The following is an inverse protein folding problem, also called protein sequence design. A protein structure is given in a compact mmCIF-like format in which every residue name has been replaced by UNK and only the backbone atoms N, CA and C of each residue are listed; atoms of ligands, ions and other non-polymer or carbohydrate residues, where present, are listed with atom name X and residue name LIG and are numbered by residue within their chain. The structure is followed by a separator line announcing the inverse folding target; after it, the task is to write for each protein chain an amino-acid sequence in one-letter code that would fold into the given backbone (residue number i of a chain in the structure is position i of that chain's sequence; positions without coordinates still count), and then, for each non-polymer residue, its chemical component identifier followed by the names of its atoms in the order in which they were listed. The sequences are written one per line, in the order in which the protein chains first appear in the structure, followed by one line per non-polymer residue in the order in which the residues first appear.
data_IF_763472469515
#
_entry.id   IF_763472469515
#
_cell.length_a   1.000
_cell.length_b   1.000
_cell.length_c   1.000
_cell.angle_alpha   90.00
_cell.angle_beta   90.00
_cell.angle_gamma   90.00
#
_symmetry.space_group_name_H-M   'P 1'
#
loop_
_entity.id
_entity.type
_entity.pdbx_description
1 polymer ?
#
# COMPACT_ATOMS: atom_id res chain seq x y z
N UNK A 1 -15.57 -15.59 10.49
CA UNK A 1 -15.43 -14.47 10.28
C UNK A 1 -14.04 -13.90 10.42
N UNK A 2 -12.90 -13.96 10.19
CA UNK A 2 -11.58 -13.24 10.90
C UNK A 2 -12.06 -11.73 10.15
N UNK A 3 -11.90 -10.76 11.59
CA UNK A 3 -11.50 -9.44 10.81
C UNK A 3 -10.19 -9.60 10.51
N UNK A 4 -9.44 -9.13 9.74
CA UNK A 4 -7.79 -8.96 9.59
C UNK A 4 -7.82 -7.69 10.28
N UNK A 5 -7.24 -7.74 11.42
CA UNK A 5 -6.65 -7.09 13.01
C UNK A 5 -5.56 -6.35 11.72
N UNK A 6 -5.74 -5.29 11.95
CA UNK A 6 -4.35 -4.36 11.51
C UNK A 6 -3.00 -4.79 11.96
N UNK A 7 -2.25 -5.95 11.00
CA UNK A 7 -1.25 -6.17 11.22
C UNK A 7 -0.33 -5.83 9.97
N UNK A 8 -0.40 -4.45 9.81
CA UNK A 8 1.08 -4.13 8.99
C UNK A 8 2.03 -4.11 10.44
N UNK A 9 3.23 -4.97 10.66
CA UNK A 9 4.33 -4.94 11.25
C UNK A 9 5.38 -4.23 11.00
N UNK A 10 5.72 -3.13 11.54
CA UNK A 10 6.65 -2.22 11.03
C UNK A 10 8.31 -3.31 10.17
N UNK A 11 8.11 -4.24 10.27
CA UNK A 11 8.96 -5.06 9.94
C UNK A 11 8.90 -5.64 8.53
N UNK A 12 7.54 -5.83 8.34
CA UNK A 12 7.66 -6.04 6.75
C UNK A 12 7.43 -5.05 5.91
N UNK A 13 7.56 -3.48 6.38
CA UNK A 13 7.45 -1.94 5.60
C UNK A 13 9.25 -2.29 6.07
N UNK A 14 10.03 -2.79 6.58
CA UNK A 14 11.52 -2.69 6.64
C UNK A 14 11.96 -3.53 5.47
N UNK A 15 11.38 -4.37 5.30
CA UNK A 15 12.13 -5.34 3.89
C UNK A 15 11.51 -5.44 2.66
N UNK A 16 10.29 -4.81 2.52
CA UNK A 16 9.88 -4.05 1.45
C UNK A 16 9.68 -2.77 0.80
N UNK A 17 10.96 -1.73 1.33
CA UNK A 17 10.86 -0.27 1.49
C UNK A 17 12.00 -0.05 0.03
N UNK A 18 12.84 -1.01 -0.41
CA UNK A 18 13.51 -1.34 -1.54
C UNK A 18 12.39 -1.62 -2.78
N UNK A 19 11.02 -1.80 -2.81
CA UNK A 19 10.31 -1.63 -3.46
C UNK A 19 8.84 -1.23 -3.06
N UNK A 20 8.61 -0.02 -3.68
CA UNK A 20 7.62 1.26 -3.08
C UNK A 20 6.28 0.58 -4.01
N UNK A 21 5.85 -0.15 -5.35
CA UNK A 21 5.14 -1.28 -5.67
C UNK A 21 4.64 -2.34 -4.80
N UNK A 22 5.45 -2.84 -4.47
CA UNK A 22 5.06 -3.76 -3.43
C UNK A 22 4.20 -3.36 -2.12
N UNK A 23 4.93 -2.05 -1.68
CA UNK A 23 4.55 -1.78 -0.24
C UNK A 23 3.42 -0.94 -0.90
N UNK A 24 2.78 -0.15 -1.69
CA UNK A 24 1.57 0.44 -2.37
C UNK A 24 0.54 -1.22 -2.55
N UNK A 25 1.37 -2.45 -3.17
CA UNK A 25 -0.31 -3.16 -3.01
C UNK A 25 -0.17 -3.98 -1.84
N UNK A 26 1.12 -3.53 -0.43
CA UNK A 26 0.66 -4.42 0.30
C UNK A 26 -0.57 -3.25 1.22
N UNK A 27 0.43 -2.28 1.53
CA UNK A 27 -0.92 -0.51 2.20
C UNK A 27 -2.59 -0.90 1.79
N UNK A 28 -2.76 -0.82 0.04
CA UNK A 28 -3.86 -1.12 -0.56
C UNK A 28 -4.59 -2.05 -0.09
N UNK A 29 -4.04 -3.02 0.38
CA UNK A 29 -4.70 -4.59 0.69
C UNK A 29 -5.87 -4.38 1.92
N UNK A 30 -5.34 -3.99 2.65
CA UNK A 30 -6.10 -3.07 4.19
C UNK A 30 -7.11 -1.99 4.10
N UNK A 31 -8.18 -2.53 4.97
CA UNK A 31 -8.92 -1.62 4.90
C UNK A 31 -8.64 -0.02 6.24
N UNK A 32 -7.91 -0.71 7.36
CA UNK A 32 -7.98 -0.02 8.10
C UNK A 32 -5.68 -0.19 8.98
N UNK A 33 -4.78 0.88 8.73
CA UNK A 33 -3.95 0.84 8.92
C UNK A 33 -3.47 0.99 10.24
N UNK A 34 -2.46 1.27 11.07
CA UNK A 34 -2.00 1.50 12.05
C UNK A 34 -0.46 2.09 12.35
N UNK A 35 -0.60 3.16 11.17
CA UNK A 35 0.62 3.87 11.16
C UNK A 35 0.90 4.65 12.61
N UNK A 36 1.95 4.36 13.00
CA UNK A 36 2.84 4.50 14.47
C UNK A 36 4.20 5.11 13.85
N UNK A 37 4.61 5.72 14.85
CA UNK A 37 6.11 6.42 14.73
C UNK A 37 7.03 5.22 14.33
N UNK A 38 7.09 4.12 14.84
CA UNK A 38 7.91 2.86 14.68
C UNK A 38 7.66 2.32 13.12
N UNK A 39 7.15 2.63 12.61
CA UNK A 39 6.86 3.06 11.19
C UNK A 39 7.64 4.03 10.64
N UNK A 40 7.58 4.91 10.92
CA UNK A 40 8.25 6.06 9.92
C UNK A 40 9.34 5.63 10.28
N UNK A 41 9.94 5.61 11.40
CA UNK A 41 11.37 5.01 12.36
C UNK A 41 12.11 3.86 11.06
N UNK A 42 11.42 2.79 11.09
CA UNK A 42 11.54 1.75 10.31
C UNK A 42 12.41 2.26 8.91
N UNK A 43 11.41 2.42 7.78
CA UNK A 43 11.52 3.33 6.37
C UNK A 43 12.43 4.46 6.75
N UNK A 44 12.88 5.43 7.97
CA UNK A 44 14.09 6.44 7.71
C UNK A 44 15.28 5.48 8.06
N UNK A 45 15.45 4.42 9.07
CA UNK A 45 16.53 3.67 9.20
C UNK A 45 17.22 3.27 7.48
N UNK A 46 16.28 2.44 7.00
CA UNK A 46 16.57 1.68 6.27
C UNK A 46 16.61 2.67 5.09
N UNK A 47 16.35 3.88 4.65
CA UNK A 47 16.82 5.19 3.98
C UNK A 47 17.70 5.35 4.65
N UNK A 48 18.23 5.83 5.96
CA UNK A 48 19.66 6.37 6.31
C UNK A 48 20.82 4.84 5.97
N UNK A 49 20.31 4.14 6.25
CA UNK A 49 21.19 2.29 5.70
C UNK A 49 21.67 2.49 4.25
N UNK A 50 20.97 2.71 3.64
CA UNK A 50 20.73 2.82 2.34
C UNK A 50 21.31 4.30 1.31
N UNK A 51 21.38 5.16 2.60
CA UNK A 51 22.66 6.81 2.27
C UNK A 51 24.09 6.30 2.09
N UNK A 52 24.41 4.96 2.69
CA UNK A 52 25.64 4.34 2.12
C UNK A 52 25.89 3.82 0.95
N UNK A 53 24.99 3.19 0.03
CA UNK A 53 24.80 3.03 -0.99
C UNK A 53 24.03 3.77 -1.84
N UNK A 54 24.77 4.81 -3.19
CA UNK A 54 24.29 6.13 -3.18
C UNK A 54 23.15 6.06 -4.51
N UNK A 55 22.82 4.53 -4.90
CA UNK A 55 21.68 4.57 -5.86
C UNK A 55 20.62 4.42 -5.41
N UNK A 56 20.52 4.04 -3.74
CA UNK A 56 19.20 3.80 -3.13
C UNK A 56 18.54 5.58 -2.43
N UNK A 57 19.40 6.16 -2.19
CA UNK A 57 19.53 7.40 -2.20
C UNK A 57 18.19 8.15 -2.78
N UNK A 58 18.85 8.25 -4.19
CA UNK A 58 18.34 8.36 -5.61
C UNK A 58 16.87 7.78 -5.69
N UNK A 59 16.64 6.52 -5.77
CA UNK A 59 15.22 5.85 -5.85
C UNK A 59 14.17 6.11 -4.62
N UNK A 60 14.83 7.00 -3.28
CA UNK A 60 13.81 7.42 -2.25
C UNK A 60 13.47 8.63 -2.68
N UNK A 61 14.26 9.44 -3.74
CA UNK A 61 13.90 10.82 -3.94
C UNK A 61 12.67 11.08 -5.14
N UNK A 62 13.26 9.86 -6.02
CA UNK A 62 12.02 9.76 -6.75
C UNK A 62 10.65 9.11 -6.36
N UNK A 63 10.46 8.67 -5.29
CA UNK A 63 9.68 8.04 -4.66
C UNK A 63 9.12 9.04 -3.20
N UNK A 64 9.00 10.64 -3.72
CA UNK A 64 8.86 11.29 -2.48
C UNK A 64 7.56 11.33 -2.07
N UNK A 65 6.75 11.57 -3.14
CA UNK A 65 5.71 11.96 -2.84
C UNK A 65 4.49 10.75 -3.28
N UNK A 66 5.23 9.54 -3.47
CA UNK A 66 4.44 8.11 -2.74
C UNK A 66 5.05 8.03 -1.21
N UNK A 67 5.84 8.57 -0.73
CA UNK A 67 5.84 8.14 1.00
C UNK A 67 5.06 9.29 1.48
N UNK A 68 5.14 10.50 0.94
CA UNK A 68 4.15 11.31 1.68
C UNK A 68 2.71 11.21 1.71
N UNK A 69 2.46 10.25 0.50
CA UNK A 69 0.82 9.61 0.63
C UNK A 69 0.81 8.38 1.63
N UNK A 70 1.72 7.34 2.17
CA UNK A 70 1.86 6.51 2.91
C UNK A 70 1.94 7.06 4.39
N UNK A 71 2.91 8.38 4.91
CA UNK A 71 2.57 8.90 6.12
C UNK A 71 1.48 9.63 6.60
N UNK A 72 0.82 10.33 5.30
CA UNK A 72 -0.58 10.85 5.56
C UNK A 72 -1.60 9.41 6.47
N UNK A 73 -1.81 8.64 5.62
CA UNK A 73 -2.63 7.68 6.51
C UNK A 73 -2.79 7.71 7.82
N UNK A 74 -1.83 8.24 8.36
CA UNK A 74 -1.55 8.15 9.89
C UNK A 74 -2.64 9.03 10.27
N UNK A 75 -2.82 10.34 9.74
CA UNK A 75 -3.92 11.43 10.05
C UNK A 75 -5.19 11.69 9.31
N UNK A 76 -5.51 10.29 8.58
CA UNK A 76 -7.30 10.80 7.76
C UNK A 76 -7.67 9.52 7.98
N UNK A 77 -8.94 9.29 7.92
CA UNK A 77 -9.90 8.02 7.91
C UNK A 77 -9.44 7.69 5.64
N UNK A 78 -9.54 6.32 5.31
CA UNK A 78 -9.56 5.95 4.45
C UNK A 78 -10.86 6.79 3.43
N UNK A 79 -10.42 6.73 2.25
CA UNK A 79 -11.47 7.17 0.92
C UNK A 79 -12.50 6.31 0.99
N UNK A 80 -13.96 6.49 0.68
CA UNK A 80 -14.71 5.63 0.88
C UNK A 80 -14.30 4.52 -0.59
N UNK A 81 -14.15 5.45 -1.94
CA UNK A 81 -13.49 4.70 -2.42
C UNK A 81 -12.78 3.70 -2.04
N UNK A 82 -11.79 3.72 -1.25
CA UNK A 82 -10.66 2.63 -1.02
C UNK A 82 -11.57 1.22 -0.41
N UNK A 83 -12.55 2.02 0.92
CA UNK A 83 -13.54 1.12 1.58
C UNK A 83 -14.27 0.37 0.54
N UNK A 84 -15.11 0.87 -0.58
CA UNK A 84 -15.62 0.12 -1.49
C UNK A 84 -14.36 -0.90 -1.75
N UNK A 85 -13.42 -1.04 -2.41
CA UNK A 85 -12.36 -1.72 -3.49
C UNK A 85 -12.22 -2.77 -1.91
N UNK A 86 -11.91 -2.50 -1.07
CA UNK A 86 -11.82 -3.45 0.23
C UNK A 86 -12.74 -4.26 0.31
N UNK A 87 -13.93 -3.76 0.54
CA UNK A 87 -15.29 -4.78 0.49
C UNK A 87 -15.56 -5.76 -0.52
N UNK A 88 -15.42 -5.37 -1.87
CA UNK A 88 -15.26 -5.68 -3.26
C UNK A 88 -14.37 -7.26 -3.15
N UNK A 89 -12.91 -6.86 -2.58
CA UNK A 89 -11.69 -7.45 -2.62
C UNK A 89 -12.36 -8.66 -1.73
N UNK A 90 -12.66 -8.32 -0.42
CA UNK A 90 -12.99 -9.36 0.88
C UNK A 90 -14.15 -10.33 -0.08
N UNK A 91 -15.31 -9.73 -0.59
CA UNK A 91 -16.51 -10.92 -0.81
C UNK A 91 -15.90 -11.38 -2.13
N UNK A 92 -14.91 -11.77 -2.94
CA UNK A 92 -14.30 -12.11 -4.32
C UNK A 92 -13.25 -13.08 -3.68
N UNK A 93 -12.67 -12.63 -2.42
CA UNK A 93 -11.71 -13.57 -2.09
C UNK A 93 -10.53 -13.72 -3.18
N UNK A 94 -10.37 -15.31 -3.33
CA UNK A 94 -8.96 -15.67 -3.96
C UNK A 94 -9.62 -15.96 -5.53
N UNK A 95 -10.81 -15.52 -5.81
CA UNK A 95 -11.65 -15.49 -7.06
C UNK A 95 -11.32 -14.16 -7.49
N UNK A 96 -10.78 -12.84 -6.99
CA UNK A 96 -11.16 -11.35 -7.60
C UNK A 96 -10.25 -11.71 -8.83
N UNK A 97 -9.09 -12.07 -9.56
CA UNK A 97 -8.02 -12.22 -10.69
C UNK A 97 -9.04 -12.90 -11.76
N UNK A 98 -10.19 -13.82 -11.21
CA UNK A 98 -10.99 -14.76 -11.91
C UNK A 98 -12.08 -14.30 -12.68
N UNK A 99 -12.68 -13.25 -11.48
CA UNK A 99 -13.50 -12.92 -11.59
C UNK A 99 -14.19 -11.25 -11.97
N UNK A 100 -13.49 -10.40 -11.52
CA UNK A 100 -12.83 -9.34 -12.25
C UNK A 100 -13.08 -8.69 -13.77
N UNK A 101 -12.01 -9.46 -14.45
CA UNK A 101 -11.75 -8.94 -15.73
C UNK A 101 -13.39 -9.43 -16.72
N UNK A 102 -13.88 -10.35 -16.04
CA UNK A 102 -15.42 -10.67 -16.77
C UNK A 102 -16.49 -9.83 -15.93
N UNK A 103 -16.11 -8.72 -15.25
CA UNK A 103 -17.43 -7.72 -14.66
C UNK A 103 -17.42 -6.49 -15.72
N UNK A 104 -18.49 -6.01 -16.14
CA UNK A 104 -18.69 -4.97 -17.45
C UNK A 104 -18.56 -3.63 -16.26
N UNK A 105 -17.03 -3.51 -16.29
CA UNK A 105 -16.53 -2.47 -15.49
C UNK A 105 -15.57 -1.51 -16.50
N UNK A 106 -15.68 -0.21 -16.20
CA UNK A 106 -14.46 0.88 -17.10
C UNK A 106 -13.14 0.10 -16.60
N UNK A 107 -12.25 0.11 -17.56
CA UNK A 107 -10.38 -1.34 -17.05
C UNK A 107 -9.97 -0.43 -16.08
N UNK A 108 -10.79 1.03 -15.54
CA UNK A 108 -8.99 1.55 -14.69
C UNK A 108 -10.34 1.55 -13.28
N UNK A 109 -11.75 0.65 -13.43
CA UNK A 109 -12.16 0.47 -11.96
C UNK A 109 -11.66 -1.28 -12.19
N UNK A 110 -11.45 -2.02 -12.63
CA UNK A 110 -10.78 -3.32 -12.85
C UNK A 110 -9.78 -3.34 -12.30
N UNK A 111 -8.79 -2.24 -12.74
CA UNK A 111 -7.18 -2.29 -12.81
C UNK A 111 -7.41 -1.59 -11.14
N UNK A 112 -7.78 -1.14 -10.69
CA UNK A 112 -8.19 -0.08 -9.05
C UNK A 112 -9.02 -1.46 -8.27
N UNK A 113 -9.44 -2.31 -8.35
CA UNK A 113 -9.80 -3.57 -7.69
C UNK A 113 -8.83 -4.30 -7.81
N UNK A 114 -8.09 -4.73 -8.78
CA UNK A 114 -6.82 -5.59 -8.64
C UNK A 114 -5.63 -5.12 -8.30
N UNK A 115 -5.40 -4.03 -7.34
CA UNK A 115 -4.60 -3.54 -6.96
C UNK A 115 -3.19 -3.23 -7.70
N UNK A 116 -3.72 -2.59 -9.24
CA UNK A 116 -2.84 -2.22 -10.41
C UNK A 116 -1.87 -0.56 -9.58
N UNK A 117 -0.78 -0.75 -9.75
CA UNK A 117 -0.07 0.18 -9.31
C UNK A 117 -0.08 1.36 -9.62
N UNK A 118 -0.15 2.53 -8.85
CA UNK A 118 -0.21 3.78 -9.28
C UNK A 118 0.35 4.66 -8.78
N UNK A 119 1.37 4.61 -7.84
CA UNK A 119 2.43 5.85 -7.58
C UNK A 119 1.99 5.91 -5.80
N UNK A 120 0.86 5.87 -5.29
CA UNK A 120 0.12 6.33 -3.76
C UNK A 120 -0.86 5.36 -3.64
N UNK A 121 -0.38 5.45 -2.18
CA UNK A 121 -1.70 4.60 -1.57
C UNK A 121 -3.38 5.91 -0.84
N UNK A 122 -3.98 4.79 -1.66
CA UNK A 122 -5.60 5.51 -1.39
C UNK A 122 -6.04 5.75 -0.16
#
# INVERSE_FOLDING_TARGET
MCRPSAITTPHVLKHCCGSPRTIEVLLNAYSRLKVTDAWVESVSSEALEAKFEESALLDMCEHREFYESVFSLGRTPRALQHLARFRVRVFLEGRVHKVVPKLDLPTFIKNYLLLEYRGYVH
#
